data_IF_353732640046
#
_entry.id   IF_353732640046
#
_cell.length_a   1.000
_cell.length_b   1.000
_cell.length_c   1.000
_cell.angle_alpha   90.00
_cell.angle_beta   90.00
_cell.angle_gamma   90.00
#
_symmetry.space_group_name_H-M   'P 1'
#
loop_
_entity.id
_entity.type
_entity.pdbx_description
1 polymer ?
#
# COMPACT_ATOMS: atom_id res chain seq x y z
N UNK A 1 -32.62 38.24 -62.80
CA UNK A 1 -32.21 36.81 -63.19
C UNK A 1 -31.09 36.86 -61.88
N UNK A 2 -31.28 37.24 -60.58
CA UNK A 2 -31.05 36.65 -59.59
C UNK A 2 -32.08 37.07 -58.50
N UNK A 3 -31.67 35.83 -57.71
CA UNK A 3 -33.15 34.97 -57.03
C UNK A 3 -33.11 33.56 -56.51
N UNK A 4 -32.44 32.71 -57.50
CA UNK A 4 -32.21 31.29 -57.29
C UNK A 4 -31.01 30.85 -56.47
N UNK A 5 -30.05 31.49 -56.17
CA UNK A 5 -28.85 31.88 -55.42
C UNK A 5 -28.94 31.84 -53.83
N UNK A 6 -29.77 31.91 -53.47
CA UNK A 6 -29.66 32.56 -51.67
C UNK A 6 -30.61 31.13 -50.83
N UNK A 7 -31.63 30.69 -51.35
CA UNK A 7 -31.85 29.90 -50.69
C UNK A 7 -31.40 28.45 -50.42
N UNK A 8 -30.30 28.08 -50.94
CA UNK A 8 -30.00 26.89 -50.85
C UNK A 8 -28.92 26.57 -49.74
N UNK A 9 -27.80 28.27 -49.79
CA UNK A 9 -27.18 28.35 -48.70
C UNK A 9 -27.61 28.46 -47.48
N UNK A 10 -28.97 28.80 -46.92
CA UNK A 10 -29.41 29.54 -45.92
C UNK A 10 -30.11 27.53 -45.52
N UNK A 11 -30.31 26.61 -46.29
CA UNK A 11 -30.68 25.79 -46.02
C UNK A 11 -29.38 24.33 -45.80
N UNK A 12 -28.07 24.59 -46.43
CA UNK A 12 -27.01 23.93 -45.56
C UNK A 12 -26.17 24.21 -44.18
N UNK A 13 -26.51 25.79 -44.09
CA UNK A 13 -26.23 26.38 -42.84
C UNK A 13 -27.00 25.97 -41.98
N UNK A 14 -28.28 25.64 -41.97
CA UNK A 14 -29.35 24.96 -41.45
C UNK A 14 -28.85 23.38 -40.54
N UNK A 15 -28.56 22.42 -41.69
CA UNK A 15 -28.45 21.38 -41.26
C UNK A 15 -26.68 21.24 -40.81
N UNK A 16 -25.87 21.71 -40.97
CA UNK A 16 -24.52 21.88 -40.31
C UNK A 16 -24.77 22.05 -38.50
N UNK A 17 -25.87 23.61 -38.74
CA UNK A 17 -25.72 23.75 -37.06
C UNK A 17 -26.68 22.93 -36.38
N UNK A 18 -27.68 21.90 -36.67
CA UNK A 18 -28.17 20.89 -36.48
C UNK A 18 -27.28 19.45 -35.64
N UNK A 19 -26.40 19.27 -36.61
CA UNK A 19 -25.50 17.77 -36.31
C UNK A 19 -24.23 18.68 -35.26
N UNK A 20 -23.85 19.77 -34.91
CA UNK A 20 -23.10 20.05 -34.02
C UNK A 20 -23.39 20.30 -32.89
N UNK A 21 -25.37 20.55 -32.79
CA UNK A 21 -25.74 21.14 -31.77
C UNK A 21 -26.40 19.91 -30.96
N UNK A 22 -26.29 18.39 -31.36
CA UNK A 22 -26.79 17.07 -30.73
C UNK A 22 -25.62 16.45 -30.22
N UNK A 23 -23.90 17.01 -30.54
CA UNK A 23 -22.94 16.17 -30.11
C UNK A 23 -22.63 16.25 -28.32
N UNK A 24 -23.02 17.35 -28.05
CA UNK A 24 -22.50 18.23 -26.41
C UNK A 24 -22.73 17.32 -25.12
N UNK A 25 -24.39 16.78 -25.23
CA UNK A 25 -25.10 15.81 -24.22
C UNK A 25 -24.02 14.74 -24.22
N UNK A 26 -24.09 13.82 -25.40
CA UNK A 26 -22.99 12.82 -25.51
C UNK A 26 -21.69 12.38 -25.38
N UNK A 27 -20.76 13.86 -25.53
CA UNK A 27 -19.69 14.17 -25.01
C UNK A 27 -19.57 14.01 -23.31
N UNK A 28 -20.53 14.17 -22.41
CA UNK A 28 -20.63 14.69 -21.35
C UNK A 28 -20.93 13.39 -20.41
N UNK A 29 -21.83 12.55 -20.99
CA UNK A 29 -22.59 11.09 -20.78
C UNK A 29 -21.31 10.06 -20.67
N UNK A 30 -20.65 10.24 -22.09
CA UNK A 30 -19.64 9.32 -22.14
C UNK A 30 -18.65 9.76 -21.21
N UNK A 31 -17.98 11.02 -20.69
CA UNK A 31 -16.90 11.44 -19.47
C UNK A 31 -17.45 10.82 -18.41
N UNK A 32 -18.51 10.64 -17.35
CA UNK A 32 -18.59 9.64 -16.51
C UNK A 32 -18.63 8.13 -16.62
N UNK A 33 -19.11 7.82 -17.44
CA UNK A 33 -19.13 5.93 -18.00
C UNK A 33 -17.63 5.63 -17.77
N UNK A 34 -16.73 6.61 -18.53
CA UNK A 34 -15.46 6.32 -19.02
C UNK A 34 -15.19 6.65 -17.46
N UNK A 35 -15.02 7.51 -16.45
CA UNK A 35 -14.53 7.66 -15.53
C UNK A 35 -15.10 6.30 -14.49
N UNK A 36 -16.13 6.16 -14.28
CA UNK A 36 -16.44 4.63 -13.36
C UNK A 36 -15.60 3.61 -13.86
N UNK A 37 -15.62 3.04 -15.25
CA UNK A 37 -14.30 2.65 -15.85
C UNK A 37 -12.93 2.74 -15.82
N UNK A 38 -12.36 4.09 -15.92
CA UNK A 38 -11.28 4.60 -14.96
C UNK A 38 -10.84 3.57 -13.78
N UNK A 39 -11.87 4.01 -13.09
CA UNK A 39 -12.18 3.83 -11.45
C UNK A 39 -12.18 2.14 -10.98
N UNK A 40 -12.51 1.60 -12.13
CA UNK A 40 -13.10 -0.08 -11.48
C UNK A 40 -11.62 -0.77 -12.52
N UNK A 41 -10.72 -0.12 -13.46
CA UNK A 41 -9.60 -0.67 -13.37
C UNK A 41 -8.40 -0.46 -12.86
N UNK A 42 -8.40 0.87 -11.94
CA UNK A 42 -7.68 1.08 -11.00
C UNK A 42 -7.68 -0.04 -10.15
N UNK A 43 -8.97 -0.04 -9.25
CA UNK A 43 -9.61 -0.94 -8.57
C UNK A 43 -9.08 -2.46 -9.00
N UNK A 44 -9.03 -2.73 -10.03
CA UNK A 44 -8.20 -4.20 -10.21
C UNK A 44 -7.14 -4.42 -10.32
N UNK A 45 -6.32 -3.37 -11.04
CA UNK A 45 -5.49 -3.16 -11.18
C UNK A 45 -4.39 -3.38 -8.99
N UNK A 46 -5.00 -2.71 -8.53
CA UNK A 46 -4.72 -2.40 -7.27
C UNK A 46 -4.83 -3.46 -6.12
N UNK A 47 -5.80 -4.62 -6.75
CA UNK A 47 -6.26 -6.08 -6.13
C UNK A 47 -4.96 -7.17 -6.79
N UNK A 48 -4.64 -6.75 -8.49
CA UNK A 48 -3.48 -7.33 -8.87
C UNK A 48 -2.40 -7.55 -8.27
N UNK A 49 -2.32 -5.90 -7.61
CA UNK A 49 -0.62 -5.77 -7.28
C UNK A 49 -0.98 -6.55 -5.80
N UNK A 50 -1.87 -5.96 -4.68
CA UNK A 50 -1.98 -6.75 -3.76
C UNK A 50 -1.94 -8.30 -3.82
N UNK A 51 -2.91 -8.93 -4.93
CA UNK A 51 -2.53 -10.64 -4.77
C UNK A 51 -0.80 -10.60 -5.14
N UNK A 52 -0.43 -9.86 -6.17
CA UNK A 52 0.91 -10.31 -6.30
C UNK A 52 2.18 -10.11 -5.34
N UNK A 53 1.80 -9.22 -4.52
CA UNK A 53 2.76 -9.24 -3.30
C UNK A 53 2.63 -9.93 -2.45
N UNK A 54 1.62 -10.35 -2.05
CA UNK A 54 0.97 -11.69 -1.34
C UNK A 54 1.76 -12.90 -1.87
N UNK A 55 1.52 -13.13 -2.79
CA UNK A 55 2.25 -13.93 -3.52
C UNK A 55 3.68 -14.18 -3.44
N UNK A 56 4.46 -12.77 -3.77
CA UNK A 56 5.99 -12.88 -3.57
C UNK A 56 6.55 -12.69 -1.76
N UNK A 57 5.49 -13.03 -0.57
CA UNK A 57 5.59 -13.12 0.41
C UNK A 57 5.74 -14.13 0.57
N UNK A 58 5.06 -15.04 0.26
CA UNK A 58 4.55 -16.58 0.39
C UNK A 58 5.51 -17.28 -0.36
N UNK A 59 5.92 -16.81 -1.40
CA UNK A 59 7.15 -17.37 -1.97
C UNK A 59 8.83 -17.11 -1.17
N UNK A 60 8.71 -16.09 -0.89
CA UNK A 60 9.70 -16.15 0.62
C UNK A 60 9.71 -16.56 1.55
N UNK A 61 8.62 -17.21 2.13
CA UNK A 61 8.67 -17.83 2.66
C UNK A 61 8.89 -19.61 2.54
N UNK A 62 8.42 -19.90 2.08
CA UNK A 62 8.18 -21.13 0.93
C UNK A 62 9.80 -21.75 0.80
N UNK A 63 10.81 -20.03 0.41
CA UNK A 63 12.67 -20.87 0.23
C UNK A 63 13.17 -20.62 0.97
N UNK A 64 12.77 -20.11 1.88
CA UNK A 64 13.33 -20.23 3.40
C UNK A 64 12.54 -21.79 4.21
N UNK A 65 11.14 -22.38 4.04
CA UNK A 65 11.17 -23.20 4.57
C UNK A 65 11.25 -24.57 3.82
N UNK A 66 11.63 -24.59 2.73
CA UNK A 66 12.17 -25.65 1.58
C UNK A 66 12.89 -24.91 0.58
N UNK A 67 14.28 -25.55 0.70
CA UNK A 67 15.45 -24.73 -0.03
C UNK A 67 15.66 -25.50 -1.47
N UNK A 68 14.90 -26.58 -1.74
CA UNK A 68 14.74 -27.78 -2.15
C UNK A 68 13.80 -27.12 -3.52
N UNK A 69 12.96 -26.32 -3.28
CA UNK A 69 12.05 -25.54 -4.29
C UNK A 69 12.87 -24.07 -5.01
N UNK A 70 13.96 -23.68 -4.84
CA UNK A 70 14.73 -22.53 -5.10
C UNK A 70 14.42 -22.12 -6.86
N UNK A 71 14.42 -23.07 -7.66
CA UNK A 71 13.95 -23.27 -9.01
C UNK A 71 12.74 -22.76 -8.91
N UNK A 72 11.64 -23.17 -8.87
CA UNK A 72 10.10 -23.05 -8.59
C UNK A 72 10.26 -21.70 -8.17
N UNK A 73 10.64 -21.13 -6.89
CA UNK A 73 10.38 -20.11 -5.98
C UNK A 73 10.91 -19.14 -7.38
N UNK A 74 11.81 -19.11 -7.91
CA UNK A 74 12.50 -18.20 -8.55
C UNK A 74 11.86 -17.76 -10.00
N UNK A 75 11.11 -18.87 -10.28
CA UNK A 75 10.13 -19.01 -11.66
C UNK A 75 9.00 -17.94 -11.79
N UNK A 76 8.91 -18.22 -9.81
CA UNK A 76 7.37 -17.84 -9.65
C UNK A 76 7.70 -16.19 -8.89
N UNK A 77 8.90 -16.16 -8.53
CA UNK A 77 9.25 -14.89 -8.60
C UNK A 77 9.17 -13.87 -9.63
N UNK A 78 9.89 -14.10 -10.47
CA UNK A 78 9.73 -13.52 -11.62
C UNK A 78 8.75 -13.42 -12.62
N UNK A 79 7.44 -14.31 -12.80
CA UNK A 79 6.06 -14.16 -12.92
C UNK A 79 5.37 -12.74 -12.10
N UNK A 80 5.71 -12.83 -10.85
CA UNK A 80 5.30 -11.47 -10.30
C UNK A 80 5.76 -10.72 -10.22
N UNK A 81 7.02 -10.42 -10.93
CA UNK A 81 7.64 -9.07 -11.36
C UNK A 81 7.15 -8.85 -12.76
N UNK A 82 6.90 -9.89 -13.31
CA UNK A 82 6.22 -9.42 -14.73
C UNK A 82 4.90 -8.80 -14.51
N UNK A 83 4.18 -9.42 -13.76
CA UNK A 83 2.77 -9.08 -13.21
C UNK A 83 2.88 -7.14 -12.47
N UNK A 84 3.90 -7.48 -11.94
CA UNK A 84 4.23 -6.20 -11.52
C UNK A 84 4.55 -4.89 -12.79
N UNK A 85 5.51 -5.24 -13.57
CA UNK A 85 5.67 -4.32 -14.56
C UNK A 85 4.44 -4.01 -15.02
N UNK A 86 3.27 -5.18 -15.66
CA UNK A 86 2.55 -4.97 -16.12
C UNK A 86 0.75 -4.09 -15.78
N UNK A 87 0.87 -4.38 -14.18
CA UNK A 87 0.73 -3.19 -13.78
C UNK A 87 0.80 -1.75 -13.61
N UNK A 88 1.80 -1.69 -13.60
CA UNK A 88 2.36 -0.33 -13.80
C UNK A 88 2.36 0.14 -14.89
N UNK A 89 2.27 -0.61 -16.09
CA UNK A 89 2.39 0.03 -17.54
C UNK A 89 0.63 0.28 -17.21
N UNK A 90 -0.26 -0.45 -17.18
CA UNK A 90 -2.31 -0.28 -17.05
C UNK A 90 -2.22 1.11 -16.06
N UNK A 91 -1.56 1.47 -14.80
CA UNK A 91 -1.80 2.58 -14.17
C UNK A 91 -1.17 3.59 -14.60
N UNK A 92 -0.07 3.80 -15.65
CA UNK A 92 0.60 4.95 -16.74
C UNK A 92 -0.40 5.14 -17.48
N UNK A 93 -0.96 3.81 -18.48
CA UNK A 93 -2.68 4.25 -19.25
C UNK A 93 -3.98 5.06 -18.44
N UNK A 94 -3.59 5.02 -17.34
CA UNK A 94 -5.56 5.20 -16.65
C UNK A 94 -4.86 6.35 -16.34
N UNK A 95 -3.31 6.95 -15.79
CA UNK A 95 -3.12 8.45 -15.67
C UNK A 95 -3.11 9.42 -16.80
N UNK A 96 -2.55 8.79 -18.25
CA UNK A 96 -2.61 9.22 -19.48
C UNK A 96 -4.10 9.71 -19.74
N UNK A 97 -5.29 8.40 -19.84
CA UNK A 97 -6.57 8.22 -19.92
C UNK A 97 -6.98 9.54 -19.32
N UNK A 98 -7.07 9.71 -17.67
CA UNK A 98 -7.10 10.63 -16.80
C UNK A 98 -6.91 12.35 -17.80
N UNK A 99 -5.54 12.39 -18.09
CA UNK A 99 -5.40 13.59 -18.56
C UNK A 99 -6.05 14.04 -20.20
N UNK A 100 -6.49 13.02 -20.70
CA UNK A 100 -7.09 13.33 -22.23
C UNK A 100 -8.22 13.72 -21.70
N UNK A 101 -9.06 12.93 -20.54
CA UNK A 101 -10.32 13.41 -20.03
C UNK A 101 -10.68 15.22 -19.77
N UNK A 102 -9.64 15.50 -18.88
CA UNK A 102 -9.50 16.60 -18.26
C UNK A 102 -9.15 17.81 -19.56
N UNK A 103 -8.53 17.21 -21.12
CA UNK A 103 -8.57 17.99 -21.92
C UNK A 103 -9.93 17.96 -22.15
N UNK A 104 -10.78 17.13 -22.70
CA UNK A 104 -12.10 16.78 -23.01
C UNK A 104 -12.76 17.55 -22.29
N UNK A 105 -13.01 17.95 -21.12
CA UNK A 105 -13.72 18.83 -20.52
C UNK A 105 -13.52 19.96 -20.79
N UNK A 106 -11.96 20.08 -20.47
CA UNK A 106 -11.74 21.77 -20.84
C UNK A 106 -12.64 22.17 -22.38
N UNK A 107 -11.87 21.55 -23.57
CA UNK A 107 -12.77 21.84 -24.68
C UNK A 107 -13.75 22.09 -24.87
N UNK A 108 -14.80 20.87 -23.85
CA UNK A 108 -16.09 21.43 -23.43
C UNK A 108 -16.83 22.40 -22.83
N UNK A 109 -16.48 23.20 -22.77
CA UNK A 109 -16.58 24.10 -21.68
C UNK A 109 -17.81 25.35 -21.85
N UNK A 110 -17.01 25.72 -23.58
CA UNK A 110 -17.85 26.50 -24.47
C UNK A 110 -19.66 25.65 -25.10
N UNK A 111 -19.62 24.78 -24.33
CA UNK A 111 -21.44 24.10 -25.35
C UNK A 111 -22.20 24.50 -24.13
N UNK A 112 -23.50 25.00 -24.35
CA UNK A 112 -24.91 24.99 -23.42
C UNK A 112 -25.62 23.24 -23.67
N UNK A 113 -26.31 22.84 -22.50
CA UNK A 113 -26.38 21.67 -22.56
C UNK A 113 -28.27 21.87 -22.74
N UNK A 114 -28.67 20.57 -23.38
CA UNK A 114 -30.10 20.81 -23.55
C UNK A 114 -30.61 19.07 -23.61
N UNK A 115 -31.42 18.96 -22.57
CA UNK A 115 -31.94 17.70 -22.34
C UNK A 115 -32.66 17.09 -23.31
N UNK A 116 -32.32 15.81 -23.48
CA UNK A 116 -32.95 14.67 -24.65
C UNK A 116 -33.54 13.63 -23.13
N UNK A 117 -34.79 13.17 -23.83
CA UNK A 117 -35.12 12.03 -23.30
C UNK A 117 -34.38 10.41 -23.14
N UNK A 118 -34.20 9.88 -22.40
CA UNK A 118 -33.31 8.72 -21.95
C UNK A 118 -34.02 7.10 -22.55
N UNK A 119 -34.98 7.66 -23.48
CA UNK A 119 -35.52 6.51 -24.19
C UNK A 119 -34.84 5.75 -25.52
N UNK A 120 -33.84 7.12 -26.30
CA UNK A 120 -33.46 6.93 -27.54
C UNK A 120 -31.76 5.95 -27.44
N UNK A 121 -31.57 6.00 -25.85
CA UNK A 121 -30.23 5.70 -25.25
C UNK A 121 -30.11 4.11 -25.16
N UNK A 122 -31.64 3.42 -24.59
CA UNK A 122 -31.27 2.26 -24.43
C UNK A 122 -31.66 1.46 -26.02
N UNK A 123 -31.87 1.62 -27.04
CA UNK A 123 -32.25 1.31 -28.17
C UNK A 123 -31.03 1.05 -28.56
N UNK A 124 -29.80 2.00 -28.12
CA UNK A 124 -28.32 1.54 -28.99
C UNK A 124 -27.54 0.49 -27.71
N UNK A 125 -27.98 0.32 -26.59
CA UNK A 125 -27.00 -0.82 -25.75
C UNK A 125 -27.78 -2.06 -25.74
N UNK A 126 -28.63 -1.96 -26.29
CA UNK A 126 -28.99 -3.52 -26.48
C UNK A 126 -28.61 -4.50 -27.60
N UNK A 127 -27.58 -5.11 -27.47
CA UNK A 127 -26.68 -5.88 -27.81
C UNK A 127 -27.00 -7.08 -29.48
N UNK A 128 -27.36 -5.77 -30.59
CA UNK A 128 -26.87 -6.34 -31.75
C UNK A 128 -25.23 -6.32 -32.23
N UNK A 129 -25.21 -6.67 -33.14
CA UNK A 129 -23.44 -6.41 -33.91
C UNK A 129 -23.87 -5.75 -34.96
N UNK A 130 -24.23 -4.07 -34.49
CA UNK A 130 -23.78 -2.68 -34.84
C UNK A 130 -23.38 -1.53 -34.38
N UNK A 131 -22.08 -1.51 -34.06
CA UNK A 131 -21.29 -0.87 -32.82
C UNK A 131 -20.05 -0.30 -32.87
N UNK A 132 -18.94 -1.33 -33.26
CA UNK A 132 -17.80 -1.15 -33.28
C UNK A 132 -17.29 -0.34 -34.35
N UNK A 133 -18.01 0.26 -35.15
CA UNK A 133 -17.69 1.32 -36.63
C UNK A 133 -17.86 2.45 -36.05
N UNK A 134 -19.05 2.92 -35.50
CA UNK A 134 -19.15 4.15 -35.23
C UNK A 134 -18.15 4.91 -33.93
N UNK A 135 -18.02 4.36 -32.89
CA UNK A 135 -17.18 4.87 -31.74
C UNK A 135 -15.60 5.30 -32.13
N UNK A 136 -15.18 4.37 -33.13
CA UNK A 136 -13.74 4.27 -34.05
C UNK A 136 -13.68 5.81 -35.00
N UNK A 137 -14.47 5.75 -35.35
CA UNK A 137 -14.58 7.15 -36.23
C UNK A 137 -14.80 8.44 -35.58
N UNK A 138 -15.17 8.82 -34.23
CA UNK A 138 -15.82 10.10 -33.29
C UNK A 138 -14.42 10.04 -32.85
N UNK A 139 -13.71 9.54 -32.50
CA UNK A 139 -12.53 10.15 -31.72
C UNK A 139 -11.24 8.89 -32.05
N UNK A 140 -10.00 9.19 -32.67
CA UNK A 140 -9.14 8.33 -33.04
C UNK A 140 -8.32 7.90 -31.81
N UNK A 141 -8.14 8.76 -30.51
CA UNK A 141 -7.72 8.36 -29.53
C UNK A 141 -8.12 7.28 -28.72
N UNK A 142 -9.69 6.80 -29.22
CA UNK A 142 -10.44 5.41 -28.68
C UNK A 142 -9.85 4.50 -28.82
N UNK A 143 -9.65 4.40 -30.58
CA UNK A 143 -9.06 3.29 -31.34
C UNK A 143 -7.67 2.82 -31.02
N UNK A 144 -7.06 3.57 -31.01
CA UNK A 144 -5.51 3.74 -30.06
C UNK A 144 -5.57 3.24 -28.96
N UNK A 145 -5.87 3.66 -27.75
CA UNK A 145 -6.49 3.04 -26.21
C UNK A 145 -6.99 1.82 -26.32
N UNK A 146 -8.14 1.41 -27.02
CA UNK A 146 -8.31 -0.15 -27.01
C UNK A 146 -7.93 -0.73 -27.60
N UNK A 147 -7.02 -0.48 -28.42
CA UNK A 147 -5.72 -1.22 -28.97
C UNK A 147 -4.36 -1.63 -28.66
N UNK A 148 -4.16 -0.54 -27.49
CA UNK A 148 -3.43 -0.56 -26.16
C UNK A 148 -3.72 -1.53 -25.12
N UNK A 149 -5.00 -1.26 -24.62
CA UNK A 149 -5.79 -2.13 -23.96
C UNK A 149 -5.63 -3.55 -24.38
N UNK A 150 -6.02 -3.90 -25.51
CA UNK A 150 -6.12 -5.13 -25.56
C UNK A 150 -4.60 -5.85 -25.57
N UNK A 151 -3.88 -5.48 -26.04
CA UNK A 151 -2.49 -5.66 -26.19
C UNK A 151 -1.95 -6.45 -24.74
N UNK A 152 -2.35 -5.15 -24.18
CA UNK A 152 -2.20 -5.15 -22.38
C UNK A 152 -2.79 -6.57 -21.92
N UNK A 153 -4.03 -6.63 -22.20
CA UNK A 153 -5.02 -8.09 -21.45
C UNK A 153 -4.00 -8.87 -21.91
N UNK A 154 -3.95 -9.22 -23.16
CA UNK A 154 -3.41 -10.19 -23.78
C UNK A 154 -1.82 -10.71 -23.27
N UNK A 155 -1.34 -10.06 -22.58
CA UNK A 155 -0.06 -10.13 -22.00
C UNK A 155 -0.27 -10.59 -20.40
N UNK A 156 -1.62 -10.29 -20.16
CA UNK A 156 -1.35 -10.74 -18.44
C UNK A 156 -1.52 -12.83 -18.73
N UNK A 157 -0.81 -13.26 -17.57
CA UNK A 157 -1.13 -14.51 -17.20
C UNK A 157 -2.70 -15.14 -17.07
N UNK A 158 -3.48 -16.13 -17.87
CA UNK A 158 -4.34 -16.42 -17.39
C UNK A 158 -5.09 -16.53 -16.35
N UNK A 159 -4.40 -16.79 -15.13
CA UNK A 159 -4.90 -16.71 -13.73
C UNK A 159 -5.79 -14.98 -13.44
N UNK A 160 -4.85 -14.24 -14.10
CA UNK A 160 -4.46 -12.44 -13.72
C UNK A 160 -6.28 -12.37 -14.86
N UNK A 161 -6.09 -12.73 -15.89
CA UNK A 161 -7.18 -12.64 -16.71
C UNK A 161 -8.40 -12.87 -16.24
N UNK A 162 -8.46 -14.09 -15.57
CA UNK A 162 -9.35 -14.59 -14.66
C UNK A 162 -9.52 -13.71 -13.64
N UNK A 163 -9.22 -13.12 -12.59
CA UNK A 163 -9.19 -12.17 -12.29
C UNK A 163 -9.79 -10.90 -12.07
N UNK A 164 -9.19 -10.69 -13.36
CA UNK A 164 -9.85 -9.28 -14.22
C UNK A 164 -11.27 -9.36 -14.36
N UNK A 165 -11.61 -10.50 -15.15
CA UNK A 165 -13.08 -10.90 -15.43
C UNK A 165 -14.07 -10.87 -14.34
N UNK A 166 -13.45 -11.31 -13.51
CA UNK A 166 -14.36 -11.31 -12.14
C UNK A 166 -14.57 -10.03 -11.84
N UNK A 167 -13.85 -9.08 -11.88
CA UNK A 167 -13.82 -7.94 -11.38
C UNK A 167 -14.63 -7.26 -12.20
N UNK A 168 -14.66 -7.11 -13.23
CA UNK A 168 -15.49 -6.34 -14.01
C UNK A 168 -16.00 -7.44 -14.85
N UNK A 169 -17.74 -7.24 -14.05
CA UNK A 169 -18.64 -8.01 -14.68
C UNK A 169 -18.82 -7.08 -16.23
N UNK A 170 -18.35 -7.70 -17.53
CA UNK A 170 -18.77 -7.56 -18.40
C UNK A 170 -20.10 -7.85 -19.45
N UNK A 171 -20.65 -8.82 -18.37
CA UNK A 171 -22.11 -9.82 -18.77
C UNK A 171 -23.14 -9.31 -17.87
N UNK A 172 -23.19 -8.48 -17.32
CA UNK A 172 -24.45 -8.21 -16.16
C UNK A 172 -25.27 -6.86 -16.31
N UNK A 173 -24.57 -6.09 -17.65
CA UNK A 173 -25.23 -5.34 -18.24
C UNK A 173 -26.75 -5.32 -18.86
N UNK A 174 -26.90 -6.95 -18.91
CA UNK A 174 -28.57 -7.34 -19.61
C UNK A 174 -29.65 -7.53 -18.66
N UNK A 175 -29.29 -7.38 -17.30
CA UNK A 175 -30.24 -8.14 -16.51
C UNK A 175 -31.28 -7.87 -15.33
N UNK A 176 -31.19 -5.70 -16.13
CA UNK A 176 -31.38 -5.22 -15.27
C UNK A 176 -33.13 -4.49 -16.17
N UNK A 177 -33.99 -5.34 -15.95
CA UNK A 177 -35.00 -5.43 -16.29
C UNK A 177 -36.64 -5.94 -15.78
N UNK A 178 -37.51 -5.38 -15.37
CA UNK A 178 -38.51 -6.03 -14.38
C UNK A 178 -38.89 -7.03 -15.48
N UNK A 179 -39.82 -8.08 -15.33
CA UNK A 179 -40.64 -8.55 -16.01
C UNK A 179 -42.02 -8.42 -16.36
N UNK A 180 -42.45 -7.71 -17.74
CA UNK A 180 -43.96 -7.81 -18.08
C UNK A 180 -44.80 -8.85 -17.35
N UNK A 181 -45.71 -8.52 -16.85
CA UNK A 181 -46.95 -9.25 -16.43
C UNK A 181 -47.69 -10.05 -17.65
N UNK A 182 -47.48 -10.83 -17.59
CA UNK A 182 -48.38 -12.27 -18.15
C UNK A 182 -48.16 -13.57 -17.41
N UNK A 183 -49.25 -14.44 -16.68
CA UNK A 183 -49.66 -15.40 -16.17
C UNK A 183 -49.30 -16.42 -16.48
N UNK A 184 -48.90 -17.46 -15.88
CA UNK A 184 -49.11 -18.74 -15.85
C UNK A 184 -47.85 -19.53 -14.37
N UNK A 185 -48.51 -19.80 -13.57
CA UNK A 185 -47.22 -20.41 -12.55
C UNK A 185 -47.06 -21.84 -13.00
N UNK A 186 -46.07 -22.53 -13.04
CA UNK A 186 -45.75 -23.82 -12.19
C UNK A 186 -44.80 -24.31 -11.11
N UNK A 187 -45.12 -24.72 -10.20
CA UNK A 187 -44.61 -25.04 -8.82
C UNK A 187 -44.02 -26.06 -8.88
N UNK A 188 -42.35 -26.02 -8.87
CA UNK A 188 -41.43 -26.82 -8.19
C UNK A 188 -40.25 -26.27 -7.95
N UNK A 189 -39.37 -26.88 -6.84
CA UNK A 189 -37.97 -26.53 -5.83
C UNK A 189 -38.13 -26.14 -4.84
N UNK A 190 -39.06 -26.88 -3.97
CA UNK A 190 -38.34 -26.52 -2.11
C UNK A 190 -38.30 -28.37 -2.22
N UNK A 191 -37.67 -29.23 -1.95
CA UNK A 191 -37.08 -30.52 -1.42
C UNK A 191 -36.03 -30.74 -2.18
N UNK A 192 -34.66 -30.34 -1.85
CA UNK A 192 -33.67 -31.42 -1.48
C UNK A 192 -32.43 -30.71 -0.74
N UNK A 193 -32.74 -30.77 0.74
CA UNK A 193 -30.98 -30.95 1.92
C UNK A 193 -31.97 -31.70 3.15
N UNK A 194 -31.93 -32.94 2.53
CA UNK A 194 -31.68 -33.93 3.71
C UNK A 194 -30.31 -34.43 3.96
N UNK A 195 -29.37 -33.90 4.61
CA UNK A 195 -28.42 -34.97 4.72
C UNK A 195 -27.80 -34.49 6.64
N UNK A 196 -28.40 -35.83 6.89
CA UNK A 196 -28.27 -36.06 8.15
C UNK A 196 -27.15 -36.03 8.27
N UNK A 197 -26.39 -35.64 9.39
CA UNK A 197 -24.99 -35.69 10.00
C UNK A 197 -25.14 -36.80 11.22
N UNK A 198 -24.22 -38.12 11.13
CA UNK A 198 -24.10 -38.84 12.30
C UNK A 198 -22.56 -37.99 12.61
N UNK A 199 -22.55 -37.55 13.61
CA UNK A 199 -21.34 -37.41 14.15
C UNK A 199 -21.56 -38.07 15.62
N UNK A 200 -20.19 -38.96 16.00
CA UNK A 200 -20.14 -39.58 17.29
C UNK A 200 -18.86 -38.78 17.80
N UNK A 201 -19.16 -38.66 19.03
CA UNK A 201 -18.14 -37.69 19.99
C UNK A 201 -16.55 -38.53 20.43
N UNK A 202 -15.78 -37.18 20.35
CA UNK A 202 -14.42 -37.87 20.39
C UNK A 202 -14.11 -36.90 22.06
N UNK A 203 -13.96 -37.62 22.86
CA UNK A 203 -13.57 -37.06 24.22
C UNK A 203 -12.23 -36.74 24.30
N UNK A 204 -11.40 -36.06 25.20
CA UNK A 204 -9.97 -35.46 25.25
C UNK A 204 -9.08 -35.98 25.49
N UNK A 205 -8.20 -35.95 25.23
CA UNK A 205 -6.25 -36.41 25.72
C UNK A 205 -6.08 -35.47 26.24
N UNK A 206 -5.94 -35.25 27.43
CA UNK A 206 -4.26 -34.55 28.25
C UNK A 206 -3.10 -35.09 27.83
N UNK A 207 -2.26 -34.04 27.39
CA UNK A 207 -0.81 -34.64 27.99
C UNK A 207 -0.01 -33.79 27.93
N UNK A 208 0.15 -32.55 29.00
CA UNK A 208 1.28 -32.13 29.74
C UNK A 208 2.75 -32.55 28.82
N UNK A 209 3.44 -31.63 28.47
CA UNK A 209 4.95 -31.27 28.36
C UNK A 209 5.87 -30.30 28.92
N UNK A 210 6.77 -30.40 29.20
CA UNK A 210 7.95 -29.71 30.03
C UNK A 210 8.48 -28.74 29.39
N UNK A 211 8.51 -27.72 29.40
CA UNK A 211 9.73 -26.65 29.70
C UNK A 211 11.71 -27.62 28.98
N UNK A 212 11.95 -27.06 28.37
CA UNK A 212 13.53 -26.90 27.73
C UNK A 212 13.88 -25.66 27.43
N UNK A 213 14.47 -24.64 28.66
CA UNK A 213 15.56 -24.39 28.06
C UNK A 213 17.02 -24.97 28.02
N UNK A 214 18.04 -24.30 26.81
CA UNK A 214 19.21 -24.97 27.04
C UNK A 214 20.06 -23.32 27.45
N UNK A 215 20.97 -24.53 28.34
CA UNK A 215 22.03 -23.62 29.47
C UNK A 215 22.93 -23.38 28.81
N UNK A 216 23.43 -21.73 29.20
CA UNK A 216 24.57 -21.11 29.04
C UNK A 216 25.68 -21.78 29.34
N UNK A 217 26.56 -21.72 28.10
CA UNK A 217 27.88 -22.01 28.01
C UNK A 217 29.02 -21.00 28.98
N UNK A 218 29.56 -20.88 30.04
CA UNK A 218 30.30 -19.50 30.32
C UNK A 218 31.67 -20.13 29.77
N UNK A 219 32.35 -19.49 29.25
CA UNK A 219 33.51 -18.88 28.95
C UNK A 219 34.30 -18.12 30.09
N UNK A 220 35.47 -18.44 30.48
CA UNK A 220 36.15 -18.05 31.39
C UNK A 220 37.49 -17.46 30.69
N UNK A 221 37.48 -16.11 30.89
CA UNK A 221 38.94 -15.56 30.45
C UNK A 221 40.05 -15.04 31.84
N UNK A 222 41.15 -15.35 31.58
CA UNK A 222 41.82 -14.87 32.42
C UNK A 222 42.29 -13.48 32.27
N UNK A 223 42.69 -13.23 34.05
CA UNK A 223 42.67 -11.47 34.06
C UNK A 223 44.70 -11.80 33.77
N UNK A 224 45.41 -10.93 33.56
CA UNK A 224 46.40 -10.41 33.74
C UNK A 224 46.72 -8.93 34.16
N UNK A 225 47.95 -8.70 34.90
CA UNK A 225 48.31 -7.59 35.62
C UNK A 225 49.26 -7.11 35.10
N UNK A 226 49.63 -6.14 34.70
CA UNK A 226 51.00 -5.00 34.74
C UNK A 226 50.76 -4.03 34.20
N UNK A 227 51.26 -3.06 34.38
CA UNK A 227 51.85 -2.34 35.63
C UNK A 227 53.34 -1.47 34.85
N UNK A 228 52.74 -0.23 35.59
CA UNK A 228 53.74 0.88 35.50
C UNK A 228 54.28 1.84 33.93
N UNK A 229 54.09 3.23 34.72
CA UNK A 229 54.43 4.46 33.70
C UNK A 229 55.82 4.50 32.96
N UNK A 230 55.56 5.45 31.50
CA UNK A 230 56.65 6.53 32.13
C UNK A 230 56.03 7.78 31.01
N UNK A 231 56.86 8.78 31.24
CA UNK A 231 56.55 10.33 30.98
C UNK A 231 57.01 10.92 30.00
N UNK A 232 56.23 11.80 28.87
CA UNK A 232 56.40 13.46 28.53
C UNK A 232 57.22 13.02 26.80
N UNK A 233 56.40 13.99 26.47
CA UNK A 233 57.11 15.33 25.56
C UNK A 233 55.79 15.74 25.00
N UNK A 234 55.51 17.30 24.82
CA UNK A 234 54.63 17.66 24.10
C UNK A 234 54.87 17.83 22.27
N UNK A 235 54.11 17.78 21.64
CA UNK A 235 54.11 18.71 20.37
C UNK A 235 52.94 18.71 20.09
N UNK A 236 52.42 20.42 19.61
CA UNK A 236 51.43 20.72 19.16
C UNK A 236 50.78 20.50 17.74
N UNK A 237 50.13 20.10 17.66
CA UNK A 237 49.31 20.00 16.57
C UNK A 237 47.59 20.72 16.43
N UNK A 238 47.67 21.58 15.88
CA UNK A 238 46.44 22.87 15.85
C UNK A 238 45.60 21.75 15.85
N UNK A 239 44.55 21.86 16.68
CA UNK A 239 42.80 21.65 16.85
C UNK A 239 42.10 22.25 15.80
N UNK A 240 42.17 21.43 14.57
CA UNK A 240 40.75 22.01 14.06
C UNK A 240 39.83 21.04 14.75
N UNK A 241 39.07 21.75 15.43
CA UNK A 241 38.29 21.01 16.23
C UNK A 241 36.75 21.07 15.48
N UNK A 242 37.25 19.68 14.26
CA UNK A 242 36.11 19.10 13.79
C UNK A 242 35.27 17.99 15.22
N UNK A 243 34.06 19.25 15.31
CA UNK A 243 32.53 18.33 16.19
C UNK A 243 32.27 17.15 15.74
N UNK A 244 33.13 16.28 16.55
CA UNK A 244 32.53 14.76 16.88
C UNK A 244 31.25 14.84 17.44
N UNK A 245 30.24 15.14 17.07
CA UNK A 245 29.15 15.18 17.90
C UNK A 245 28.87 13.79 18.36
N UNK A 246 29.39 13.40 19.94
CA UNK A 246 28.71 12.16 20.04
C UNK A 246 27.03 11.98 19.77
N UNK A 247 26.78 11.40 19.08
CA UNK A 247 25.27 10.88 19.08
C UNK A 247 25.39 9.86 19.96
N UNK A 248 25.08 9.95 21.08
CA UNK A 248 24.59 9.42 22.96
C UNK A 248 23.39 8.95 21.90
N UNK A 249 22.70 7.22 22.39
CA UNK A 249 21.92 6.98 22.05
C UNK A 249 20.73 7.36 22.74
N UNK A 250 19.56 7.91 22.43
CA UNK A 250 18.49 8.11 23.70
C UNK A 250 18.02 7.06 24.36
N UNK A 251 18.17 7.62 25.34
CA UNK A 251 17.29 6.57 26.76
C UNK A 251 15.58 6.23 26.18
N UNK A 252 15.49 5.70 25.34
CA UNK A 252 14.33 5.23 24.97
C UNK A 252 14.00 4.12 25.62
N UNK A 253 12.69 3.50 26.08
CA UNK A 253 12.12 2.91 27.05
C UNK A 253 11.82 1.33 26.27
N UNK A 254 12.33 0.45 26.21
CA UNK A 254 12.42 -0.96 25.39
C UNK A 254 11.12 -1.24 25.43
N UNK A 255 10.02 -1.77 24.54
CA UNK A 255 8.99 -2.43 24.83
C UNK A 255 8.96 -3.51 23.89
N UNK A 256 7.84 -4.75 24.30
CA UNK A 256 7.66 -5.99 23.29
C UNK A 256 6.08 -5.69 23.18
N UNK A 257 6.30 -6.02 21.94
CA UNK A 257 4.63 -6.18 21.37
C UNK A 257 3.81 -7.73 21.96
N UNK A 258 4.54 -8.60 22.44
CA UNK A 258 4.43 -9.57 22.96
C UNK A 258 3.21 -9.43 24.00
N UNK A 259 2.24 -10.40 23.75
CA UNK A 259 0.94 -9.93 24.87
C UNK A 259 -0.63 -9.24 24.42
N UNK A 260 -0.04 -8.49 23.39
CA UNK A 260 -0.77 -7.53 22.94
C UNK A 260 -2.36 -8.03 22.55
N UNK A 261 -3.68 -7.43 22.27
CA UNK A 261 -5.04 -7.91 21.91
C UNK A 261 -5.60 -7.34 20.78
N UNK A 262 -6.18 -7.87 19.95
CA UNK A 262 -6.91 -7.47 18.83
C UNK A 262 -8.19 -8.12 19.10
N UNK A 263 -9.40 -7.20 19.73
CA UNK A 263 -10.50 -7.92 19.70
C UNK A 263 -10.70 -9.12 21.19
N UNK A 264 -9.80 -9.12 22.02
CA UNK A 264 -9.32 -10.03 23.07
C UNK A 264 -8.94 -11.14 22.08
N UNK A 265 -8.37 -11.07 21.70
CA UNK A 265 -7.15 -12.05 20.71
C UNK A 265 -6.09 -11.53 20.73
N UNK A 266 -4.98 -12.82 21.31
CA UNK A 266 -3.69 -12.28 21.11
C UNK A 266 -3.51 -11.77 19.80
N UNK A 267 -2.42 -10.67 19.38
CA UNK A 267 -1.98 -10.27 17.97
C UNK A 267 -0.23 -10.18 18.39
N UNK A 268 0.39 -10.76 17.13
CA UNK A 268 1.53 -10.42 16.87
C UNK A 268 1.89 -9.43 15.70
N UNK A 269 0.85 -8.02 15.50
CA UNK A 269 0.91 -7.30 14.51
C UNK A 269 1.00 -6.20 15.21
N UNK A 270 1.47 -5.91 16.69
CA UNK A 270 1.41 -4.42 17.23
C UNK A 270 2.53 -3.69 17.36
N UNK A 271 3.36 -4.14 16.31
CA UNK A 271 5.09 -3.50 16.10
C UNK A 271 4.68 -1.56 15.64
N UNK A 272 4.10 -1.28 15.33
CA UNK A 272 3.60 0.14 15.03
C UNK A 272 2.72 1.10 16.53
N UNK A 273 2.28 0.42 17.07
CA UNK A 273 1.47 0.62 18.43
C UNK A 273 2.62 0.74 19.75
N UNK A 274 3.03 -0.56 19.64
CA UNK A 274 4.38 -0.59 20.73
C UNK A 274 5.63 0.42 19.87
N UNK A 275 5.97 0.69 18.77
CA UNK A 275 6.68 2.04 18.56
C UNK A 275 6.36 3.27 19.07
N UNK A 276 5.50 3.26 18.41
CA UNK A 276 4.81 4.90 19.15
C UNK A 276 4.69 4.97 20.40
N UNK A 277 3.96 3.96 21.23
CA UNK A 277 4.41 4.02 23.07
C UNK A 277 5.55 4.10 23.34
N UNK A 278 6.44 3.69 22.93
CA UNK A 278 8.12 3.90 23.33
C UNK A 278 8.70 5.58 22.71
N UNK A 279 7.88 5.81 21.88
CA UNK A 279 8.37 7.08 21.34
C UNK A 279 7.37 8.22 22.45
N UNK A 280 6.36 8.25 22.82
CA UNK A 280 5.74 9.07 23.23
C UNK A 280 6.07 8.58 25.12
N UNK A 281 6.63 7.85 25.40
CA UNK A 281 7.08 7.32 26.63
C UNK A 281 8.29 8.48 26.97
N UNK A 282 9.08 8.67 25.67
CA UNK A 282 10.65 9.09 25.53
C UNK A 282 10.31 10.63 26.19
N UNK A 283 9.21 10.87 25.30
CA UNK A 283 9.30 12.21 25.65
C UNK A 283 8.27 12.78 26.48
N UNK A 284 7.39 11.75 27.27
CA UNK A 284 6.37 12.03 28.64
C UNK A 284 7.99 12.17 29.56
N UNK A 285 8.81 11.28 29.75
CA UNK A 285 10.37 11.38 31.07
C UNK A 285 10.64 12.57 30.28
N UNK A 286 10.87 13.36 29.57
CA UNK A 286 11.04 14.88 29.28
C UNK A 286 10.64 15.77 29.87
N UNK A 287 9.20 15.22 29.78
CA UNK A 287 8.07 16.57 29.91
C UNK A 287 6.80 15.93 30.22
N UNK A 288 7.00 15.57 31.56
CA UNK A 288 5.73 15.28 31.85
C UNK A 288 4.11 15.86 31.77
N UNK A 289 4.08 16.87 30.80
CA UNK A 289 2.95 17.72 30.52
C UNK A 289 2.94 16.75 29.11
N UNK A 290 3.65 16.48 28.32
CA UNK A 290 3.86 14.98 27.29
C UNK A 290 2.81 13.98 27.56
N UNK A 291 1.16 13.71 26.93
CA UNK A 291 0.88 12.96 26.82
C UNK A 291 1.38 11.57 26.95
N UNK A 292 0.92 9.92 26.74
CA UNK A 292 1.45 9.37 26.47
C UNK A 292 0.07 8.10 26.26
N UNK A 293 0.32 6.90 25.78
CA UNK A 293 -0.62 6.14 25.43
C UNK A 293 0.09 4.40 25.36
N UNK A 294 -0.49 3.30 26.17
CA UNK A 294 0.23 2.13 26.10
C UNK A 294 -0.42 1.48 24.42
N UNK A 295 0.68 0.84 24.19
CA UNK A 295 0.65 0.02 23.18
C UNK A 295 -0.89 -0.65 22.62
N UNK A 296 -1.46 -1.30 23.73
CA UNK A 296 -2.47 -1.70 24.23
C UNK A 296 -3.97 -1.03 24.05
N UNK A 297 -3.41 0.28 24.58
CA UNK A 297 -4.29 1.46 24.00
C UNK A 297 -4.52 1.85 22.80
N UNK A 298 -3.43 2.11 21.79
CA UNK A 298 -2.96 2.44 20.50
C UNK A 298 -4.02 1.10 19.42
N UNK A 299 -3.52 0.09 20.03
CA UNK A 299 -4.23 -0.89 19.50
C UNK A 299 -5.67 -0.69 19.42
N UNK A 300 -6.10 -0.88 20.83
CA UNK A 300 -7.54 -0.60 21.10
C UNK A 300 -8.45 0.60 20.22
N UNK A 301 -7.30 1.65 20.01
CA UNK A 301 -8.23 3.07 19.35
C UNK A 301 -7.80 2.77 17.31
N UNK A 302 -7.08 2.17 17.03
CA UNK A 302 -7.41 1.86 15.82
C UNK A 302 -7.93 0.78 15.60
N UNK A 303 -8.20 -0.35 16.34
CA UNK A 303 -9.20 -1.19 15.60
C UNK A 303 -10.74 -0.56 16.03
N UNK A 304 -11.13 0.59 16.48
CA UNK A 304 -12.02 1.04 16.57
C UNK A 304 -12.38 2.18 15.43
N UNK A 305 -11.03 2.47 15.23
CA UNK A 305 -11.60 3.44 13.62
C UNK A 305 -10.97 2.86 12.56
N UNK A 306 -10.90 1.50 12.85
CA UNK A 306 -10.74 0.24 11.53
C UNK A 306 -9.49 0.66 10.84
N UNK A 307 -7.98 0.66 11.31
CA UNK A 307 -6.76 1.30 11.01
C UNK A 307 -6.00 0.17 11.20
N UNK A 308 -6.44 -0.70 12.13
CA UNK A 308 -5.44 -1.97 12.46
C UNK A 308 -6.68 -3.19 11.58
N UNK A 309 -5.59 -4.08 11.46
CA UNK A 309 -6.10 -5.29 10.91
C UNK A 309 -5.40 -6.61 11.78
N UNK A 310 -6.44 -8.00 11.98
CA UNK A 310 -5.52 -9.06 12.85
C UNK A 310 -4.65 -9.72 12.53
N UNK A 311 -4.79 -9.26 10.76
CA UNK A 311 -3.72 -10.60 9.87
C UNK A 311 -2.68 -9.46 9.21
N UNK A 312 -2.43 -7.80 9.66
CA UNK A 312 -1.90 -6.99 8.89
C UNK A 312 -1.28 -6.25 9.73
N UNK A 313 -1.93 -5.79 10.98
CA UNK A 313 -1.25 -4.55 11.55
C UNK A 313 -1.69 -3.47 11.44
N UNK A 314 -1.46 -1.84 11.61
CA UNK A 314 -1.06 -1.25 11.01
C UNK A 314 0.12 -0.53 10.65
N UNK A 315 -0.60 0.21 9.73
CA UNK A 315 0.31 1.18 8.57
C UNK A 315 0.76 2.16 9.69
N UNK A 316 2.43 2.55 8.96
CA UNK A 316 3.32 3.63 9.79
C UNK A 316 2.21 4.86 9.91
N UNK A 317 1.78 4.95 8.29
CA UNK A 317 1.19 6.41 8.18
C UNK A 317 0.09 6.97 8.52
N UNK A 318 -0.69 6.21 9.79
CA UNK A 318 -2.04 6.01 10.39
C UNK A 318 -1.98 6.98 11.95
N UNK A 319 -1.08 6.81 12.19
CA UNK A 319 0.16 7.88 13.61
C UNK A 319 -0.38 9.03 13.86
N UNK A 320 -0.75 9.95 12.59
CA UNK A 320 -0.70 11.35 12.70
C UNK A 320 -2.47 10.99 13.13
N UNK A 321 -3.69 10.34 12.69
CA UNK A 321 -4.72 10.90 13.61
C UNK A 321 -5.03 10.29 14.88
N UNK A 322 -4.04 9.28 15.46
CA UNK A 322 -3.84 8.78 16.84
C UNK A 322 -3.49 9.52 17.82
N UNK A 323 -1.78 10.55 17.50
CA UNK A 323 -1.32 11.23 18.34
C UNK A 323 -1.41 12.76 18.23
N UNK A 324 -2.08 13.04 16.98
CA UNK A 324 -2.49 14.71 16.97
C UNK A 324 -3.29 14.72 18.21
N UNK A 325 -4.37 14.23 18.31
CA UNK A 325 -4.86 14.92 19.82
C UNK A 325 -4.53 14.47 20.97
N UNK A 326 -3.18 14.12 21.21
CA UNK A 326 -2.44 13.98 22.22
C UNK A 326 -1.14 14.89 22.19
N UNK A 327 -1.40 15.73 20.97
CA UNK A 327 -0.22 16.84 21.54
C UNK A 327 1.12 16.84 20.47
N UNK A 328 1.50 15.66 19.69
CA UNK A 328 1.97 15.14 18.79
C UNK A 328 1.97 15.67 17.74
N UNK A 329 3.01 16.44 16.91
CA UNK A 329 3.34 16.56 15.73
C UNK A 329 3.75 15.35 15.09
N UNK A 330 2.75 14.66 13.86
CA UNK A 330 3.79 13.45 13.10
C UNK A 330 3.74 13.76 11.90
N UNK A 331 5.50 13.47 11.62
CA UNK A 331 5.56 13.48 9.60
C UNK A 331 5.80 11.97 9.37
N UNK A 332 5.56 11.63 8.46
CA UNK A 332 5.50 10.32 7.46
C UNK A 332 6.62 10.89 6.59
N UNK A 333 8.16 10.73 6.40
CA UNK A 333 8.83 10.51 5.64
C UNK A 333 9.09 9.27 4.81
N UNK A 334 8.51 9.26 3.22
CA UNK A 334 9.29 8.17 2.46
C UNK A 334 9.67 8.40 1.42
N UNK A 335 10.95 7.34 0.93
CA UNK A 335 12.12 7.58 0.43
C UNK A 335 11.70 7.04 -1.22
N UNK A 336 12.39 6.77 -1.96
CA UNK A 336 12.32 5.82 -3.59
C UNK A 336 13.96 5.37 -3.37
N UNK A 337 14.46 4.52 -4.75
CA UNK A 337 15.37 3.80 -4.95
C UNK A 337 16.53 5.02 -5.21
N UNK A 338 15.77 6.39 -5.87
CA UNK A 338 16.67 6.81 -6.74
C UNK A 338 17.17 8.41 -5.48
N UNK A 339 16.78 8.55 -4.29
CA UNK A 339 17.24 9.35 -3.42
C UNK A 339 18.10 8.69 -2.24
N UNK A 340 18.53 7.54 -2.26
CA UNK A 340 18.83 6.48 -1.02
C UNK A 340 20.07 7.38 -0.11
N UNK A 341 20.42 7.49 -0.31
CA UNK A 341 21.69 8.51 0.15
C UNK A 341 21.41 9.71 0.53
N UNK A 342 20.60 10.24 0.69
CA UNK A 342 19.57 11.64 1.04
C UNK A 342 18.40 11.24 1.85
N UNK A 343 17.99 9.98 1.64
CA UNK A 343 17.16 9.43 2.59
C UNK A 343 17.93 9.20 4.40
N UNK A 344 19.28 8.49 3.74
CA UNK A 344 19.86 7.98 5.17
C UNK A 344 20.16 9.19 5.51
N UNK A 345 20.78 10.44 5.25
CA UNK A 345 20.94 11.80 5.64
C UNK A 345 20.13 12.23 6.48
N UNK A 346 18.75 12.38 5.64
CA UNK A 346 17.95 12.76 6.25
C UNK A 346 17.63 11.81 7.69
N UNK A 347 17.16 10.51 7.65
CA UNK A 347 17.31 9.78 8.88
C UNK A 347 17.86 10.09 10.26
N UNK A 348 19.20 10.18 9.57
CA UNK A 348 20.21 10.57 10.66
C UNK A 348 20.26 12.14 11.62
N UNK A 349 19.81 13.00 10.51
CA UNK A 349 19.08 14.45 10.98
C UNK A 349 18.13 14.34 12.17
N UNK A 350 16.79 13.31 11.62
CA UNK A 350 15.88 13.25 11.83
C UNK A 350 16.08 12.52 13.92
N UNK A 351 16.60 11.49 13.46
CA UNK A 351 17.29 10.67 14.88
C UNK A 351 17.84 11.54 15.44
N UNK A 352 19.16 12.27 14.99
CA UNK A 352 19.73 13.57 16.23
C UNK A 352 18.82 14.35 16.89
N UNK A 353 17.61 14.78 16.38
CA UNK A 353 16.54 15.32 17.04
C UNK A 353 15.48 14.61 18.19
N UNK A 354 15.86 13.15 17.46
CA UNK A 354 14.89 12.42 18.99
C UNK A 354 14.80 10.98 17.99
N UNK A 355 14.03 10.37 18.60
CA UNK A 355 14.01 8.49 18.29
C UNK A 355 13.08 8.81 17.26
N UNK A 356 13.10 7.84 16.17
CA UNK A 356 11.75 7.97 14.96
C UNK A 356 11.47 6.16 15.02
N UNK A 357 10.48 6.37 14.06
CA UNK A 357 10.26 4.72 14.05
C UNK A 357 10.21 4.69 12.46
N UNK A 358 11.23 3.43 12.75
CA UNK A 358 11.49 3.05 11.15
C UNK A 358 11.21 2.13 10.80
N UNK A 359 10.28 2.09 9.12
CA UNK A 359 9.88 0.55 8.92
C UNK A 359 11.24 -0.32 8.10
N UNK A 360 11.40 -1.27 8.32
CA UNK A 360 11.81 -2.27 7.69
C UNK A 360 11.60 -3.62 7.44
N UNK A 361 12.21 -4.75 7.27
CA UNK A 361 11.44 -6.22 6.96
C UNK A 361 12.25 -6.50 8.58
N UNK A 362 11.33 -7.17 9.04
CA UNK A 362 11.61 -8.50 10.29
C UNK A 362 12.12 -9.05 10.25
N UNK A 363 13.40 -8.79 11.43
CA UNK A 363 14.67 -9.67 11.34
C UNK A 363 16.33 -8.92 10.11
N UNK A 364 15.98 -7.91 10.02
CA UNK A 364 16.60 -6.89 9.02
C UNK A 364 16.91 -7.85 8.00
N UNK A 365 16.18 -8.84 7.72
CA UNK A 365 15.96 -9.22 6.20
C UNK A 365 15.83 -8.08 4.57
N UNK A 366 16.01 -8.85 3.69
CA UNK A 366 15.11 -7.80 2.83
C UNK A 366 14.17 -8.27 2.03
N UNK A 367 13.65 -8.99 2.77
CA UNK A 367 12.13 -10.17 2.15
C UNK A 367 11.17 -10.34 3.62
N UNK A 368 9.92 -10.93 3.38
CA UNK A 368 9.37 -11.04 4.00
C UNK A 368 8.34 -9.73 5.18
N UNK A 369 8.14 -9.87 6.17
CA UNK A 369 7.31 -9.01 6.62
C UNK A 369 7.92 -7.12 7.11
N UNK A 370 6.72 -6.40 6.80
CA UNK A 370 7.00 -5.28 7.49
C UNK A 370 7.26 -5.05 8.66
N UNK A 371 7.73 -4.36 9.23
CA UNK A 371 8.22 -4.38 10.80
C UNK A 371 8.95 -3.28 11.25
N UNK A 372 7.97 -2.51 12.31
CA UNK A 372 8.36 -1.01 13.03
C UNK A 372 9.06 -0.99 13.89
N UNK A 373 10.35 -0.35 13.84
CA UNK A 373 11.84 -0.12 14.93
C UNK A 373 11.81 1.50 15.51
N UNK A 374 12.52 1.20 16.36
CA UNK A 374 12.52 2.42 17.30
C UNK A 374 13.63 3.14 17.04
N UNK A 375 14.02 3.36 16.10
CA UNK A 375 15.76 4.11 15.91
C UNK A 375 16.26 4.93 17.24
N UNK A 376 16.99 4.88 17.83
CA UNK A 376 17.40 5.48 19.25
C UNK A 376 18.82 6.69 18.83
N UNK A 377 19.39 5.69 18.24
CA UNK A 377 21.06 6.71 17.64
C UNK A 377 21.24 6.06 16.59
N UNK A 378 22.12 7.03 15.84
CA UNK A 378 22.96 6.65 14.42
C UNK A 378 24.17 7.34 14.57
N UNK A 379 25.21 6.64 13.74
CA UNK A 379 26.84 7.15 13.88
C UNK A 379 26.74 7.06 11.85
N UNK A 380 28.09 7.17 11.57
CA UNK A 380 28.52 6.62 10.02
C UNK A 380 28.03 5.75 9.97
N UNK A 381 28.61 4.83 11.00
CA UNK A 381 29.09 3.29 10.94
C UNK A 381 28.13 2.11 11.53
N UNK A 382 27.05 2.40 12.66
CA UNK A 382 26.38 2.07 13.06
C UNK A 382 24.71 2.51 13.37
N UNK A 383 23.16 1.64 13.69
CA UNK A 383 22.40 2.05 13.92
C UNK A 383 22.19 1.77 15.24
N UNK A 384 21.45 1.90 16.02
CA UNK A 384 20.92 1.47 17.55
C UNK A 384 19.48 1.61 17.81
N UNK A 385 18.38 0.17 17.40
CA UNK A 385 16.96 0.54 17.80
C UNK A 385 16.33 -0.36 18.38
N UNK A 386 15.16 0.05 18.95
CA UNK A 386 14.43 -0.91 19.77
C UNK A 386 13.57 -1.63 19.07
N UNK A 387 13.44 -3.59 19.40
CA UNK A 387 12.61 -3.39 18.72
C UNK A 387 11.85 -4.64 19.28
N UNK A 388 10.60 -4.12 18.59
CA UNK A 388 8.89 -4.59 19.52
C UNK A 388 8.30 -5.82 19.44
N UNK A 389 9.59 -7.31 18.59
CA UNK A 389 9.40 -8.09 18.56
C UNK A 389 10.20 -8.58 19.66
N UNK A 390 11.44 -8.69 19.59
CA UNK A 390 12.04 -9.67 20.44
C UNK A 390 12.04 -8.83 21.63
N UNK A 391 11.51 -7.62 21.99
CA UNK A 391 11.86 -6.79 23.08
C UNK A 391 12.85 -6.35 23.69
N UNK A 392 13.81 -6.35 22.76
CA UNK A 392 15.62 -5.66 22.77
C UNK A 392 16.16 -4.53 22.40
N UNK A 393 17.40 -3.98 22.63
CA UNK A 393 17.52 -2.96 21.91
C UNK A 393 18.86 -3.28 21.07
N UNK A 394 19.33 -3.26 19.67
CA UNK A 394 20.45 -3.91 19.08
C UNK A 394 20.79 -3.08 18.41
N UNK A 395 22.13 -3.49 17.81
CA UNK A 395 23.09 -1.93 17.31
C UNK A 395 23.99 -2.83 16.34
N UNK A 396 23.33 -2.45 15.16
CA UNK A 396 23.67 -2.86 13.61
C UNK A 396 24.59 -2.52 13.05
N UNK A 397 25.38 -2.16 11.71
CA UNK A 397 26.05 -1.63 11.31
C UNK A 397 24.86 -1.22 10.10
N UNK A 398 25.24 0.53 9.45
CA UNK A 398 24.00 1.04 8.74
C UNK A 398 24.25 0.14 7.08
N UNK A 399 25.07 0.00 7.06
CA UNK A 399 24.90 -0.86 5.38
C UNK A 399 23.76 -2.02 5.73
N UNK A 400 23.46 -3.15 7.06
CA UNK A 400 23.14 -3.76 7.31
C UNK A 400 21.73 -3.35 7.73
N UNK A 401 21.31 -2.36 8.16
CA UNK A 401 19.79 -1.65 8.15
C UNK A 401 19.44 -0.98 6.75
N UNK A 402 20.49 -0.62 5.90
CA UNK A 402 19.60 0.23 5.12
C UNK A 402 19.60 -0.81 4.00
N UNK A 403 20.06 -2.07 3.68
CA UNK A 403 19.40 -3.45 3.00
C UNK A 403 17.97 -3.69 3.77
N UNK A 404 18.10 -3.76 4.70
CA UNK A 404 16.59 -4.07 5.17
C UNK A 404 15.06 -2.82 4.98
N UNK A 405 15.74 -1.69 5.44
CA UNK A 405 15.19 -0.66 5.42
C UNK A 405 14.45 0.11 3.72
N UNK A 406 16.07 -0.28 2.90
CA UNK A 406 15.73 0.02 1.94
C UNK A 406 15.10 -0.87 0.62
N UNK A 407 15.36 -2.01 1.05
CA UNK A 407 14.67 -3.27 0.32
C UNK A 407 12.96 -2.84 0.12
N UNK A 408 12.31 -3.24 -0.87
CA UNK A 408 10.55 -3.03 -1.02
C UNK A 408 9.73 -3.88 -0.58
N UNK A 409 8.96 -3.52 0.21
CA UNK A 409 7.76 -4.15 0.54
C UNK A 409 6.82 -4.17 -0.25
N UNK A 410 6.93 -4.20 -2.00
CA UNK A 410 5.38 -4.18 -2.78
C UNK A 410 5.83 -3.41 -3.84
N UNK A 411 5.31 -3.22 -5.07
CA UNK A 411 5.14 -2.00 -6.01
C UNK A 411 4.21 -1.28 -5.19
N UNK A 412 3.41 -0.96 -3.84
CA UNK A 412 2.83 0.14 -3.29
C UNK A 412 3.04 0.66 -2.06
N UNK A 413 4.24 0.02 -1.29
CA UNK A 413 4.82 0.43 -0.21
C UNK A 413 6.32 1.52 -0.77
N UNK A 414 6.28 2.52 -0.09
CA UNK A 414 7.75 3.08 -0.76
C UNK A 414 8.78 2.94 0.21
N UNK A 415 9.38 2.50 -0.13
CA UNK A 415 11.12 2.11 0.24
C UNK A 415 11.54 2.95 1.46
N UNK A 416 12.27 3.01 2.20
CA UNK A 416 12.99 3.88 3.22
C UNK A 416 12.32 5.05 4.12
N UNK A 417 11.12 4.34 4.58
CA UNK A 417 10.06 4.57 5.23
C UNK A 417 10.14 5.13 6.87
N UNK A 418 10.41 6.21 7.20
CA UNK A 418 10.27 6.31 8.47
C UNK A 418 9.17 7.50 9.08
N UNK A 419 8.67 7.51 10.35
CA UNK A 419 8.12 8.31 10.85
C UNK A 419 8.73 9.48 11.91
N UNK A 420 8.47 10.47 11.96
CA UNK A 420 9.05 11.14 13.35
C UNK A 420 7.65 11.79 14.55
N UNK A 421 7.75 11.43 15.80
CA UNK A 421 7.20 12.14 16.64
C UNK A 421 7.22 12.79 17.64
N UNK A 422 6.88 14.23 17.54
CA UNK A 422 7.60 15.34 18.47
C UNK A 422 6.37 15.77 19.07
N UNK A 423 6.46 16.24 20.37
CA UNK A 423 5.53 17.03 20.75
C UNK A 423 5.51 18.65 19.89
N UNK A 424 4.29 19.11 19.59
CA UNK A 424 3.15 20.12 19.02
C UNK A 424 4.39 21.40 19.19
N UNK A 425 4.76 21.52 20.84
CA UNK A 425 5.64 23.04 21.58
C UNK A 425 7.25 22.70 21.44
N UNK A 426 7.37 21.17 20.78
CA UNK A 426 8.94 21.54 20.82
C UNK A 426 9.70 22.55 19.80
N UNK A 427 9.74 23.16 20.15
CA UNK A 427 10.67 24.44 18.83
C UNK A 427 11.85 24.49 19.98
#
# INVERSE_FOLDING_TARGET
MVGCTLSRRIQEGSQHDYHLKRQAPMLLMQTEEVQLVVRQCRQALDAIDDCASSMNSSLGYLDWVSPASAGFCEEAQACTRQVASLVETGRDLFARLDREQVAWKEMGKGFQPVQINTAYLLAMAGGGTVGAWSLSNLLPGFSRLTGLMNQWINRLPDWAKKLISKQLPVDQAGDFLPPAKTGVIPRAWLDKNDNTGDQQPISPVDENNQNRQPAAEQVNLPSNTNGQNESANPSQSTETKEATASSEAFSVPVKSQKGLKADGKGTDYGCVPTSASMITDYWHDRDETNQTLSAQDLVNMNIEQKDFSADSGMAINKLENDLEPLGYEVETITGTADNAADQLTKLKSAVNEGPVLANIHLGLTTNGYSHAVVVNAMTDEKVTYNDPWTGTTETVAVTEFDKSWGASFGLKYPVRNYVTIKPANSN
#
